data_IF_916024465476
#
_entry.id   IF_916024465476
#
_cell.length_a   1.000
_cell.length_b   1.000
_cell.length_c   1.000
_cell.angle_alpha   90.00
_cell.angle_beta   90.00
_cell.angle_gamma   90.00
#
_symmetry.space_group_name_H-M   'P 1'
#
loop_
_entity.id
_entity.type
_entity.pdbx_description
1 polymer ?
#
# COMPACT_ATOMS: atom_id res chain seq x y z
N UNK A 1 1.73 -9.23 10.12
CA UNK A 1 1.99 -8.58 8.61
C UNK A 1 2.30 -10.08 7.65
N UNK A 2 3.09 -10.71 8.49
CA UNK A 2 3.20 -12.40 7.75
C UNK A 2 2.06 -13.39 7.35
N UNK A 3 1.11 -13.26 8.51
CA UNK A 3 0.18 -14.56 8.85
C UNK A 3 -0.78 -14.68 7.33
N UNK A 4 -1.21 -13.73 6.85
CA UNK A 4 -1.88 -14.31 5.43
C UNK A 4 -0.92 -14.33 4.76
N UNK A 5 0.14 -14.23 4.81
CA UNK A 5 0.92 -14.91 3.62
C UNK A 5 1.24 -16.36 3.86
N UNK A 6 1.56 -16.93 5.21
CA UNK A 6 1.69 -18.18 5.57
C UNK A 6 0.08 -19.19 5.27
N UNK A 7 -1.09 -18.60 4.86
CA UNK A 7 -2.18 -19.10 4.35
C UNK A 7 -2.09 -19.11 3.02
N UNK A 8 -1.71 -18.35 2.15
CA UNK A 8 -1.72 -18.10 0.96
C UNK A 8 -0.92 -18.49 -0.12
N UNK A 9 0.26 -18.75 0.44
CA UNK A 9 1.51 -19.67 -0.02
C UNK A 9 1.90 -20.89 0.67
N UNK A 10 2.41 -21.69 0.41
CA UNK A 10 3.17 -23.15 0.59
C UNK A 10 4.42 -22.43 1.05
N UNK A 11 4.78 -22.49 2.57
CA UNK A 11 5.77 -22.50 3.29
C UNK A 11 6.59 -24.15 3.25
N UNK A 12 7.35 -24.44 2.36
CA UNK A 12 8.74 -25.28 2.12
C UNK A 12 9.56 -24.87 3.51
N UNK A 13 9.88 -26.45 4.43
CA UNK A 13 10.67 -26.17 5.15
C UNK A 13 12.25 -26.11 4.57
N UNK A 14 12.27 -26.54 3.74
CA UNK A 14 13.77 -26.79 2.68
C UNK A 14 14.09 -25.59 2.16
N UNK A 15 13.32 -25.57 1.21
CA UNK A 15 13.53 -23.99 0.30
C UNK A 15 12.94 -22.81 0.46
N UNK A 16 12.26 -22.26 1.45
CA UNK A 16 11.07 -21.61 2.27
C UNK A 16 10.18 -21.10 1.78
N UNK A 17 9.68 -19.58 1.60
CA UNK A 17 8.81 -19.26 1.05
C UNK A 17 8.67 -19.11 -0.98
N UNK A 18 7.61 -19.30 -1.18
CA UNK A 18 7.61 -19.90 -2.81
C UNK A 18 7.89 -18.37 -3.72
N UNK A 19 7.81 -17.17 -2.90
CA UNK A 19 7.70 -15.85 -3.20
C UNK A 19 8.95 -15.20 -2.55
N UNK A 20 9.51 -14.64 -2.62
CA UNK A 20 9.95 -13.40 -2.27
C UNK A 20 9.17 -12.45 -1.70
N UNK A 21 9.57 -11.89 -0.32
CA UNK A 21 8.80 -10.80 0.15
C UNK A 21 10.08 -9.67 0.19
N UNK A 22 9.65 -8.65 0.46
CA UNK A 22 9.90 -6.96 0.45
C UNK A 22 9.47 -6.84 1.41
N UNK A 23 8.99 -6.18 2.69
CA UNK A 23 8.69 -5.21 4.16
C UNK A 23 8.60 -4.08 3.53
N UNK A 24 7.75 -3.39 3.28
CA UNK A 24 8.25 -1.79 3.48
C UNK A 24 7.47 -0.91 5.05
N UNK A 25 7.88 -0.79 6.19
CA UNK A 25 7.19 -0.16 7.27
C UNK A 25 6.75 0.96 7.03
N UNK A 26 5.65 1.25 7.55
CA UNK A 26 5.33 2.59 7.50
C UNK A 26 4.73 3.20 8.90
N UNK A 27 5.02 4.55 9.03
CA UNK A 27 4.63 5.31 10.43
C UNK A 27 3.40 5.94 10.04
N UNK A 28 2.27 5.44 10.26
CA UNK A 28 0.80 5.66 9.63
C UNK A 28 0.09 6.01 10.95
N UNK A 29 0.97 5.87 13.12
CA UNK A 29 -0.10 6.77 13.99
C UNK A 29 1.32 7.08 14.95
N UNK A 30 2.10 7.32 14.24
CA UNK A 30 3.32 8.22 14.55
C UNK A 30 2.96 9.44 14.37
N UNK A 31 3.54 10.79 14.90
CA UNK A 31 3.80 11.62 14.67
C UNK A 31 5.61 12.22 14.57
N UNK A 32 5.48 13.09 13.08
CA UNK A 32 4.56 13.41 12.21
C UNK A 32 4.14 12.25 11.47
N UNK A 33 2.89 12.58 10.59
CA UNK A 33 2.39 11.60 10.38
C UNK A 33 2.37 12.14 8.37
N UNK A 34 2.88 11.20 7.63
CA UNK A 34 2.81 11.85 6.47
C UNK A 34 1.20 12.04 5.64
N UNK A 35 1.35 12.74 4.79
CA UNK A 35 0.10 12.84 3.89
C UNK A 35 -0.06 11.54 3.29
N UNK A 36 -1.52 11.53 2.77
CA UNK A 36 -2.43 10.90 1.79
C UNK A 36 -1.52 10.84 0.23
N UNK A 37 -1.39 12.38 -0.35
CA UNK A 37 -0.44 12.70 -0.97
C UNK A 37 0.95 12.08 -1.33
N UNK A 38 1.84 12.04 0.09
CA UNK A 38 3.00 11.44 0.09
C UNK A 38 3.27 9.75 -0.30
N UNK A 39 1.50 8.65 0.53
CA UNK A 39 1.74 7.73 0.33
C UNK A 39 1.79 7.53 -0.93
N UNK A 40 0.58 7.97 -2.00
CA UNK A 40 0.40 7.52 -3.23
C UNK A 40 1.25 8.19 -4.06
N UNK A 41 2.15 9.35 -3.43
CA UNK A 41 3.62 9.69 -4.97
C UNK A 41 4.97 8.80 -4.39
N UNK A 42 4.68 8.14 -3.26
CA UNK A 42 5.57 6.68 -3.26
C UNK A 42 5.09 6.04 -3.73
N UNK A 43 3.98 5.44 -3.76
CA UNK A 43 3.45 4.24 -4.47
C UNK A 43 3.79 4.71 -6.17
N UNK A 44 3.99 5.80 -6.55
CA UNK A 44 4.43 5.43 -7.94
C UNK A 44 5.62 5.58 -8.49
N UNK A 45 6.88 6.10 -7.13
CA UNK A 45 7.91 5.82 -7.06
C UNK A 45 8.40 4.77 -7.13
N UNK A 46 7.81 3.45 -6.55
CA UNK A 46 8.03 2.21 -5.98
C UNK A 46 7.44 1.65 -7.43
N UNK A 47 6.48 2.06 -8.61
CA UNK A 47 5.95 1.88 -9.26
C UNK A 47 7.15 1.63 -10.62
N UNK A 48 7.91 3.15 -10.85
CA UNK A 48 8.61 3.11 -11.36
C UNK A 48 10.04 2.06 -10.93
N UNK A 49 10.32 1.97 -10.07
CA UNK A 49 11.75 0.96 -9.47
C UNK A 49 11.21 -0.56 -9.75
N UNK A 50 9.52 -0.82 -9.58
CA UNK A 50 9.82 -2.01 -10.39
C UNK A 50 9.12 -2.14 -11.94
N UNK A 51 9.16 -1.09 -12.74
CA UNK A 51 9.16 -1.51 -13.61
C UNK A 51 10.70 -1.15 -14.41
N UNK A 52 11.58 -0.29 -14.15
CA UNK A 52 12.73 -0.61 -14.02
C UNK A 52 13.73 -1.80 -14.22
N UNK A 53 13.24 -2.60 -13.20
CA UNK A 53 13.79 -4.36 -13.15
C UNK A 53 14.36 -4.72 -13.81
N UNK A 54 15.27 -4.92 -14.02
CA UNK A 54 16.03 -6.05 -15.37
C UNK A 54 15.01 -7.30 -15.88
N UNK A 55 14.81 -8.08 -14.73
CA UNK A 55 14.10 -9.20 -14.65
C UNK A 55 12.45 -9.33 -15.03
N UNK A 56 12.17 -10.14 -15.67
CA UNK A 56 10.74 -10.11 -16.02
C UNK A 56 10.18 -11.21 -14.97
N UNK A 57 9.77 -10.49 -13.75
CA UNK A 57 9.18 -10.83 -12.62
C UNK A 57 7.74 -10.53 -12.49
N UNK A 58 6.91 -11.29 -11.64
CA UNK A 58 5.51 -11.25 -11.17
C UNK A 58 5.65 -10.55 -9.80
N UNK A 59 5.03 -9.14 -9.38
CA UNK A 59 5.09 -8.09 -8.27
C UNK A 59 3.52 -8.50 -8.03
N UNK A 60 3.54 -8.47 -6.73
CA UNK A 60 2.06 -8.40 -6.25
C UNK A 60 2.25 -7.27 -5.36
N UNK A 61 1.58 -6.72 -5.08
CA UNK A 61 1.77 -5.39 -4.06
C UNK A 61 0.35 -5.60 -3.22
N UNK A 62 0.77 -5.78 -1.76
CA UNK A 62 -0.15 -5.35 -0.66
C UNK A 62 -0.08 -4.49 0.27
N UNK A 63 -1.07 -3.92 -0.34
CA UNK A 63 -1.53 -2.41 0.92
C UNK A 63 -2.27 -3.39 2.19
N UNK A 64 -1.73 -2.74 3.22
CA UNK A 64 -2.14 -3.32 4.70
C UNK A 64 -2.59 -2.17 5.46
N UNK A 65 -3.71 -2.41 6.79
CA UNK A 65 -4.21 -1.38 7.67
C UNK A 65 -5.63 -1.61 7.22
N UNK A 66 -6.02 -1.63 8.44
CA UNK A 66 -7.61 -1.43 8.55
C UNK A 66 -8.73 -0.27 8.36
N UNK A 67 -9.46 -0.32 8.02
CA UNK A 67 -10.42 0.28 7.55
C UNK A 67 -11.19 1.24 8.74
N UNK A 68 -12.32 1.90 8.89
CA UNK A 68 -12.95 2.58 9.79
C UNK A 68 -12.79 1.70 11.43
N UNK A 69 -12.01 2.46 12.22
CA UNK A 69 -12.12 1.79 13.48
C UNK A 69 -11.40 2.57 14.68
N UNK A 70 -11.64 2.07 15.90
CA UNK A 70 -11.07 2.72 17.15
C UNK A 70 -11.18 2.24 18.05
N UNK A 71 -9.57 1.20 18.80
CA UNK A 71 -9.58 0.31 19.61
C UNK A 71 -9.15 1.22 20.97
N UNK A 72 -8.82 2.20 21.03
CA UNK A 72 -8.48 3.24 21.99
C UNK A 72 -9.12 4.34 22.62
N UNK A 73 -9.38 4.91 23.39
CA UNK A 73 -9.68 6.04 23.78
C UNK A 73 -11.06 6.07 24.22
N UNK A 74 -11.91 7.53 24.12
CA UNK A 74 -13.47 7.45 24.18
C UNK A 74 -14.01 6.66 23.13
N UNK A 75 -13.54 7.10 22.20
CA UNK A 75 -14.05 6.71 20.54
C UNK A 75 -14.12 5.29 20.35
N UNK A 76 -13.58 4.37 21.58
CA UNK A 76 -12.96 2.83 21.82
C UNK A 76 -14.84 2.03 20.84
N UNK A 77 -14.46 1.17 20.17
CA UNK A 77 -15.57 0.89 18.85
C UNK A 77 -16.35 2.12 17.86
N UNK A 78 -15.73 2.92 17.70
CA UNK A 78 -16.14 3.62 16.44
C UNK A 78 -15.90 2.81 15.30
N UNK A 79 -16.70 2.62 14.23
CA UNK A 79 -17.15 2.38 12.67
C UNK A 79 -18.01 3.29 12.09
N UNK A 80 -17.69 3.55 10.73
CA UNK A 80 -18.17 3.96 9.56
C UNK A 80 -17.96 3.49 8.33
N UNK A 81 -18.89 2.30 8.57
CA UNK A 81 -19.47 1.47 7.22
C UNK A 81 -19.94 2.38 5.68
N UNK A 82 -20.38 3.54 6.18
CA UNK A 82 -20.42 4.35 5.13
C UNK A 82 -19.08 4.92 4.00
N UNK A 83 -18.61 5.32 5.17
CA UNK A 83 -17.25 5.87 4.97
C UNK A 83 -15.94 4.32 4.24
N UNK A 84 -15.88 3.59 4.91
CA UNK A 84 -15.15 2.57 4.20
C UNK A 84 -15.61 2.08 3.21
N UNK A 85 -16.96 2.04 2.88
CA UNK A 85 -17.25 1.71 1.00
C UNK A 85 -17.18 2.79 0.30
N UNK A 86 -17.50 4.44 0.50
CA UNK A 86 -17.32 5.43 0.01
C UNK A 86 -15.77 4.92 -0.45
N UNK A 87 -14.61 5.02 0.39
CA UNK A 87 -13.27 4.69 0.41
C UNK A 87 -12.71 3.80 -0.56
N UNK A 88 -13.39 2.74 -0.39
CA UNK A 88 -13.36 1.39 -1.33
C UNK A 88 -12.96 1.53 -2.74
N UNK A 89 -14.35 2.51 -2.62
CA UNK A 89 -14.82 2.92 -4.31
C UNK A 89 -14.17 4.05 -5.08
N UNK A 90 -13.61 4.85 -4.25
CA UNK A 90 -12.75 6.31 -4.59
C UNK A 90 -11.32 5.61 -4.65
N UNK A 91 -11.02 4.38 -3.82
CA UNK A 91 -9.69 3.72 -4.60
C UNK A 91 -9.50 3.19 -5.49
N UNK A 92 -10.57 2.50 -5.88
CA UNK A 92 -10.80 2.21 -7.41
C UNK A 92 -10.75 3.11 -8.48
N UNK A 93 -11.81 3.77 -8.53
CA UNK A 93 -12.24 4.80 -9.42
C UNK A 93 -11.61 5.90 -9.95
N UNK A 94 -11.11 6.73 -8.46
CA UNK A 94 -10.42 7.78 -8.76
C UNK A 94 -10.02 8.30 -7.14
N UNK A 95 -8.65 8.08 -7.13
CA UNK A 95 -7.40 7.85 -6.22
C UNK A 95 -7.30 9.21 -5.68
N UNK A 96 -7.44 9.72 -6.70
CA UNK A 96 -6.57 11.19 -7.09
C UNK A 96 -7.96 12.61 -5.74
N UNK A 97 -8.73 12.01 -5.69
CA UNK A 97 -9.55 12.16 -5.00
C UNK A 97 -9.64 12.50 -3.40
N UNK A 98 -9.20 11.05 -3.14
CA UNK A 98 -8.66 11.20 -1.61
C UNK A 98 -7.00 11.89 -1.20
N UNK A 99 -6.29 12.23 -2.25
CA UNK A 99 -5.16 12.61 -2.07
C UNK A 99 -4.80 14.11 -1.10
N UNK A 100 -6.27 14.72 -1.24
CA UNK A 100 -6.25 16.40 -0.38
C UNK A 100 -6.89 15.99 1.01
N UNK A 101 -6.97 14.86 0.89
CA UNK A 101 -7.60 14.70 2.70
C UNK A 101 -6.73 14.78 3.68
N UNK A 102 -6.71 15.17 4.56
CA UNK A 102 -5.85 15.76 5.84
C UNK A 102 -5.95 14.58 6.59
N UNK A 103 -5.02 14.34 7.89
CA UNK A 103 -4.91 13.16 8.84
C UNK A 103 -6.05 13.23 9.55
N UNK A 104 -6.70 14.61 9.64
CA UNK A 104 -7.37 14.93 10.97
C UNK A 104 -9.16 14.63 10.01
N UNK A 105 -8.92 14.96 9.23
CA UNK A 105 -10.18 14.28 8.47
C UNK A 105 -10.25 13.02 8.19
N UNK A 106 -9.13 12.33 7.94
CA UNK A 106 -9.44 10.75 7.53
C UNK A 106 -9.27 10.08 9.04
N UNK A 107 -8.99 10.61 9.83
CA UNK A 107 -9.49 9.80 11.58
C UNK A 107 -10.84 10.44 12.44
N UNK A 108 -11.66 11.97 11.78
CA UNK A 108 -12.54 11.84 11.94
C UNK A 108 -13.63 11.29 11.30
N UNK A 109 -13.41 10.30 10.12
CA UNK A 109 -14.37 9.44 9.19
C UNK A 109 -13.77 8.34 9.58
N UNK A 110 -12.33 7.61 9.24
CA UNK A 110 -12.38 6.61 10.22
C UNK A 110 -12.14 6.03 11.22
N UNK A 111 -12.18 7.16 12.49
CA UNK A 111 -11.29 6.74 13.75
C UNK A 111 -9.85 6.83 13.43
N UNK A 112 -9.38 7.13 14.47
CA UNK A 112 -7.80 7.56 14.89
C UNK A 112 -6.95 6.17 14.14
N UNK A 113 -7.35 5.28 14.17
CA UNK A 113 -6.11 3.80 13.79
C UNK A 113 -6.62 3.75 12.77
N UNK A 114 -8.00 4.07 11.71
CA UNK A 114 -8.70 3.97 10.52
C UNK A 114 -7.78 4.85 9.48
N UNK A 115 -6.65 5.87 10.18
CA UNK A 115 -6.21 6.77 9.34
C UNK A 115 -5.18 5.93 8.55
N UNK A 116 -4.43 4.68 9.29
CA UNK A 116 -3.92 3.82 8.51
C UNK A 116 -4.27 3.53 7.03
N UNK A 117 -5.43 3.71 6.45
CA UNK A 117 -5.61 3.31 5.36
C UNK A 117 -4.76 4.08 4.27
N UNK A 118 -4.21 5.07 4.63
CA UNK A 118 -3.16 5.55 3.55
C UNK A 118 -2.04 4.81 3.25
N UNK A 119 -1.69 3.43 3.52
CA UNK A 119 -0.98 2.47 2.84
C UNK A 119 -1.69 1.79 1.96
N UNK A 120 -3.39 2.05 1.70
CA UNK A 120 -4.01 1.54 0.56
C UNK A 120 -3.53 2.16 -0.50
N UNK A 121 -3.45 3.99 -0.10
CA UNK A 121 -3.00 4.70 -1.05
C UNK A 121 -1.62 4.24 -2.23
N UNK A 122 -0.62 3.82 -0.75
CA UNK A 122 0.77 3.36 -1.42
C UNK A 122 0.74 2.26 -2.41
N UNK A 123 -0.18 0.94 -1.99
CA UNK A 123 -0.51 0.18 -2.94
C UNK A 123 -1.16 0.83 -4.21
N UNK A 124 -1.97 1.63 -4.03
CA UNK A 124 -3.33 2.24 -5.30
C UNK A 124 -2.04 3.27 -5.81
N UNK A 125 -0.99 3.77 -5.52
CA UNK A 125 -0.15 4.68 -6.56
C UNK A 125 0.77 4.01 -6.96
N UNK A 126 0.77 2.55 -6.61
CA UNK A 126 2.38 1.46 -7.17
C UNK A 126 1.37 0.56 -8.23
N UNK A 127 0.25 1.32 -8.83
CA UNK A 127 -0.54 0.27 -9.94
C UNK A 127 -0.39 1.54 -10.69
N UNK A 128 -0.98 0.95 -12.13
CA UNK A 128 -1.48 1.81 -13.20
C UNK A 128 -2.74 2.89 -13.02
N UNK A 129 -3.05 3.66 -14.20
CA UNK A 129 -4.02 4.47 -13.96
C UNK A 129 -5.71 4.10 -14.01
N UNK A 130 -5.18 3.06 -14.65
CA UNK A 130 -6.68 2.36 -15.06
C UNK A 130 -6.28 0.55 -14.50
N UNK A 131 -7.44 0.28 -13.40
CA UNK A 131 -7.10 -0.98 -12.57
C UNK A 131 -8.85 -1.51 -12.71
N UNK A 132 -8.98 -2.88 -12.79
CA UNK A 132 -10.19 -3.84 -12.30
C UNK A 132 -10.49 -4.01 -11.27
N UNK A 133 -11.22 -3.74 -10.52
CA UNK A 133 -11.31 -4.75 -8.84
C UNK A 133 -11.92 -5.62 -9.23
N UNK A 134 -11.27 -7.10 -9.47
CA UNK A 134 -11.51 -8.56 -9.54
C UNK A 134 -12.48 -9.10 -8.33
N UNK A 135 -11.76 -9.04 -7.09
CA UNK A 135 -12.63 -9.05 -5.94
C UNK A 135 -12.64 -8.19 -4.67
N UNK A 136 -13.70 -7.87 -3.89
CA UNK A 136 -14.14 -7.14 -3.00
C UNK A 136 -14.93 -8.08 -1.90
N UNK A 137 -14.19 -7.69 -0.90
CA UNK A 137 -15.36 -8.00 0.78
C UNK A 137 -15.11 -7.33 1.86
N UNK A 138 -16.32 -7.43 1.71
CA UNK A 138 -16.55 -6.27 3.45
C UNK A 138 -17.33 -6.88 4.39
N UNK A 139 -16.54 -6.89 6.01
CA UNK A 139 -17.14 -7.93 6.96
C UNK A 139 -16.77 -7.44 8.20
N UNK A 140 -17.71 -7.01 8.92
CA UNK A 140 -17.47 -5.81 10.44
C UNK A 140 -18.05 -6.95 11.47
N UNK A 141 -17.09 -7.92 12.12
CA UNK A 141 -16.95 -9.26 13.10
C UNK A 141 -17.59 -8.14 14.27
N UNK A 142 -16.86 -6.84 14.77
CA UNK A 142 -16.77 -6.65 16.21
C UNK A 142 -16.43 -5.12 15.48
N UNK A 143 -15.47 -4.73 16.51
CA UNK A 143 -14.72 -3.47 16.29
C UNK A 143 -13.79 -2.72 15.14
N UNK A 144 -13.56 -3.96 14.25
CA UNK A 144 -12.53 -3.49 13.22
C UNK A 144 -13.17 -4.16 12.14
N UNK A 145 -13.17 -3.62 10.72
CA UNK A 145 -14.19 -4.45 10.04
C UNK A 145 -12.90 -5.04 9.28
N UNK A 146 -13.09 -6.29 8.91
CA UNK A 146 -11.76 -6.93 7.58
C UNK A 146 -12.32 -6.79 6.44
N UNK A 147 -11.66 -5.99 5.38
CA UNK A 147 -11.85 -6.05 3.91
C UNK A 147 -11.00 -6.19 3.25
N UNK A 148 -11.05 -7.21 2.00
CA UNK A 148 -10.18 -7.46 0.95
C UNK A 148 -10.18 -6.79 -0.70
N UNK A 149 -9.51 -6.29 -1.02
CA UNK A 149 -9.61 -6.09 -2.55
C UNK A 149 -8.68 -6.14 -3.44
N UNK A 150 -8.71 -6.90 -4.76
CA UNK A 150 -7.76 -7.38 -5.81
C UNK A 150 -7.81 -6.37 -6.52
N UNK A 151 -6.95 -5.24 -7.16
CA UNK A 151 -6.69 -4.48 -8.05
C UNK A 151 -6.03 -5.08 -9.30
N UNK A 152 -6.32 -5.74 -10.32
CA UNK A 152 -5.57 -5.69 -11.25
C UNK A 152 -5.39 -4.70 -12.12
N UNK A 153 -4.36 -4.58 -12.95
CA UNK A 153 -4.15 -3.40 -14.06
C UNK A 153 -4.44 -4.22 -15.60
N UNK A 154 -4.92 -2.98 -16.01
CA UNK A 154 -5.23 -3.15 -17.18
C UNK A 154 -4.44 -2.86 -18.39
N UNK A 155 -4.09 -4.28 -19.55
CA UNK A 155 -3.13 -4.56 -20.13
C UNK A 155 -2.81 -2.97 -21.17
N UNK A 156 -3.81 -2.22 -21.32
CA UNK A 156 -3.54 -1.13 -22.19
C UNK A 156 -2.67 -0.22 -21.70
N UNK A 157 -2.53 -0.11 -20.45
CA UNK A 157 -1.90 0.98 -19.95
C UNK A 157 -0.48 0.76 -19.39
N UNK A 158 -0.07 -0.28 -19.58
CA UNK A 158 1.54 -0.91 -19.47
C UNK A 158 2.40 0.03 -20.57
N UNK A 159 3.01 0.31 -19.76
CA UNK A 159 4.20 1.65 -20.72
C UNK A 159 4.74 0.36 -21.57
N UNK A 160 5.28 0.67 -22.52
CA UNK A 160 6.12 0.29 -23.72
C UNK A 160 7.69 0.66 -22.92
N UNK A 161 8.26 -0.31 -22.66
CA UNK A 161 9.60 -0.19 -21.63
C UNK A 161 10.27 1.00 -21.10
N UNK A 162 10.45 0.55 -19.94
CA UNK A 162 10.82 1.97 -19.19
C UNK A 162 12.45 2.46 -20.16
N UNK A 163 12.36 3.73 -20.09
CA UNK A 163 13.42 4.48 -21.13
C UNK A 163 14.92 4.10 -20.80
N UNK A 164 15.62 3.46 -20.95
CA UNK A 164 16.78 3.31 -20.80
C UNK A 164 17.54 4.26 -19.94
N UNK A 165 17.45 5.65 -19.98
CA UNK A 165 17.46 6.60 -19.05
C UNK A 165 17.22 6.75 -18.00
N UNK A 166 16.23 6.16 -17.65
CA UNK A 166 15.41 5.69 -16.04
C UNK A 166 16.17 4.66 -15.24
N UNK A 167 16.30 3.95 -15.69
CA UNK A 167 17.32 2.56 -15.26
C UNK A 167 18.87 3.00 -14.94
N UNK A 168 19.24 3.62 -15.91
CA UNK A 168 20.41 4.08 -15.90
C UNK A 168 20.68 5.14 -14.74
N UNK A 169 19.38 5.62 -14.87
CA UNK A 169 19.30 7.22 -13.43
C UNK A 169 19.44 6.39 -12.08
N UNK A 170 18.06 5.16 -11.85
CA UNK A 170 18.41 4.85 -10.68
C UNK A 170 19.54 3.72 -10.14
N UNK A 171 20.06 3.64 -11.27
CA UNK A 171 21.76 2.92 -10.65
C UNK A 171 22.76 3.61 -10.46
N UNK A 172 22.69 5.07 -10.96
CA UNK A 172 23.73 6.09 -10.64
C UNK A 172 22.95 6.43 -8.87
N UNK A 173 22.25 6.65 -8.53
CA UNK A 173 21.44 7.08 -7.69
C UNK A 173 21.72 6.07 -6.41
N UNK A 174 21.20 4.75 -6.96
CA UNK A 174 21.65 3.63 -6.10
C UNK A 174 23.05 3.22 -5.78
N UNK A 175 24.32 3.62 -6.57
CA UNK A 175 25.49 3.23 -6.31
C UNK A 175 26.14 4.34 -4.98
N UNK A 176 25.70 4.67 -4.23
CA UNK A 176 25.74 6.42 -2.98
C UNK A 176 25.19 5.39 -1.93
N UNK A 177 23.96 4.32 -2.20
CA UNK A 177 23.57 4.10 -0.91
C UNK A 177 24.51 2.62 -0.34
N UNK A 178 25.18 1.62 -0.69
CA UNK A 178 26.13 1.04 0.23
C UNK A 178 27.22 2.13 1.42
N UNK A 179 27.02 3.28 0.82
CA UNK A 179 27.89 3.97 2.27
C UNK A 179 27.04 4.65 3.31
N UNK A 180 25.71 4.21 2.97
CA UNK A 180 24.90 4.30 4.45
C UNK A 180 24.37 3.38 5.04
N UNK A 181 24.63 1.87 4.16
CA UNK A 181 24.59 0.83 5.62
C UNK A 181 25.45 0.39 6.89
N UNK A 182 26.62 1.16 6.50
CA UNK A 182 27.46 1.60 7.72
C UNK A 182 27.07 2.60 8.94
N UNK A 183 26.39 3.09 8.63
CA UNK A 183 26.08 4.68 9.62
C UNK A 183 25.06 4.95 10.68
N UNK A 184 24.56 3.72 11.03
CA UNK A 184 23.17 3.19 12.01
C UNK A 184 23.50 2.11 12.82
N UNK A 185 23.57 2.53 13.83
CA UNK A 185 23.63 1.68 15.10
C UNK A 185 21.93 1.50 15.44
N UNK A 186 21.97 -0.27 15.11
CA UNK A 186 20.67 -0.62 15.95
C UNK A 186 20.93 -0.75 17.04
#
# INVERSE_FOLDING_TARGET
>A
AFSPLSVMVDYDAENGWACKLLPVVCGVLTVPLPSARRFYKFGKSLRQAILSYPEDIKVAIAGTGGLSHQVHGEGCGFNNPAWDAEFMERLEQDPESLLDMTVTELARLGGWEGAEVVMWLMMRGALSAKVECTHKTYFLPSMCPIATMILEERSDDLPAEAPAETVARANRDYAGAEDLAGTYPF
#
